data_IF_071971264964
#
_entry.id   IF_071971264964
#
_cell.length_a   1.000
_cell.length_b   1.000
_cell.length_c   1.000
_cell.angle_alpha   90.00
_cell.angle_beta   90.00
_cell.angle_gamma   90.00
#
_symmetry.space_group_name_H-M   'P 1'
#
loop_
_entity.id
_entity.type
_entity.pdbx_description
1 polymer ?
#
# COMPACT_ATOMS: atom_id res chain seq x y z
N UNK A 1 5.22 -2.42 15.65
CA UNK A 1 6.15 -3.18 15.20
C UNK A 1 6.46 -4.97 15.77
N UNK A 2 6.23 -5.81 14.69
CA UNK A 2 6.18 -7.21 14.59
C UNK A 2 7.59 -7.63 14.18
N UNK A 3 7.90 -9.16 14.63
CA UNK A 3 9.16 -9.14 14.23
C UNK A 3 9.37 -9.87 13.48
N UNK A 4 8.29 -9.66 12.24
CA UNK A 4 8.55 -9.56 10.85
C UNK A 4 8.47 -8.11 10.08
N UNK A 5 9.15 -7.37 10.05
CA UNK A 5 9.57 -6.17 8.72
C UNK A 5 10.66 -6.32 7.84
N UNK A 6 10.13 -5.35 6.83
CA UNK A 6 11.35 -5.31 5.69
C UNK A 6 11.73 -4.07 4.92
N UNK A 7 13.01 -3.60 4.84
CA UNK A 7 13.77 -2.55 4.53
C UNK A 7 13.70 -2.28 3.07
N UNK A 8 14.09 -3.49 2.54
CA UNK A 8 14.84 -3.11 0.94
C UNK A 8 13.60 -3.75 0.48
N UNK A 9 13.88 -3.32 -1.21
CA UNK A 9 12.62 -3.59 -2.06
C UNK A 9 12.32 -5.78 -2.21
N UNK A 10 13.42 -6.11 -2.15
CA UNK A 10 13.51 -7.33 -2.43
C UNK A 10 12.95 -8.02 -1.08
N UNK A 11 13.20 -7.99 0.13
CA UNK A 11 12.72 -8.66 0.91
C UNK A 11 11.19 -7.77 1.25
N UNK A 12 10.26 -6.84 1.19
CA UNK A 12 9.32 -6.14 1.33
C UNK A 12 8.51 -7.00 0.28
N UNK A 13 9.15 -6.85 -1.22
CA UNK A 13 7.95 -8.19 -2.30
C UNK A 13 7.76 -9.34 -1.67
N UNK A 14 8.85 -9.91 -0.74
CA UNK A 14 8.65 -11.12 -0.29
C UNK A 14 7.52 -11.12 0.94
N UNK A 15 7.81 -10.25 2.18
CA UNK A 15 7.00 -10.28 3.04
C UNK A 15 5.34 -9.89 2.81
N UNK A 16 5.43 -8.93 1.71
CA UNK A 16 4.03 -8.87 0.96
C UNK A 16 3.49 -10.24 0.39
N UNK A 17 4.19 -10.51 -0.59
CA UNK A 17 3.98 -12.07 -1.39
C UNK A 17 3.17 -13.40 -0.31
N UNK A 18 4.33 -13.16 0.81
CA UNK A 18 3.77 -14.48 1.73
C UNK A 18 2.62 -13.72 2.72
N UNK A 19 2.58 -12.43 3.07
CA UNK A 19 1.32 -11.95 3.55
C UNK A 19 0.24 -12.10 2.82
N UNK A 20 -0.13 -11.83 1.66
CA UNK A 20 -1.12 -11.96 0.62
C UNK A 20 -1.77 -13.61 0.97
N UNK A 21 -0.66 -14.33 0.89
CA UNK A 21 -0.66 -16.04 0.66
C UNK A 21 -1.38 -16.01 2.65
N UNK A 22 -0.94 -16.08 2.93
CA UNK A 22 -1.09 -16.20 4.66
C UNK A 22 -2.44 -15.71 5.14
N UNK A 23 -3.36 -14.70 4.20
CA UNK A 23 -4.36 -13.56 4.31
C UNK A 23 -5.25 -15.05 3.50
N UNK A 24 -4.85 -14.87 2.42
CA UNK A 24 -5.84 -15.91 1.98
C UNK A 24 -6.29 -17.45 2.23
N UNK A 25 -5.07 -18.51 2.80
CA UNK A 25 -5.23 -19.49 3.46
C UNK A 25 -5.91 -18.79 4.68
N UNK A 26 -5.70 -18.11 5.21
CA UNK A 26 -6.56 -18.04 6.68
C UNK A 26 -7.93 -17.58 6.80
N UNK A 27 -8.75 -17.41 5.55
CA UNK A 27 -9.46 -16.48 5.36
C UNK A 27 -9.61 -15.25 5.97
N UNK A 28 -8.88 -14.66 6.24
CA UNK A 28 -8.64 -13.55 7.13
C UNK A 28 -9.15 -12.25 6.74
N UNK A 29 -10.23 -10.99 7.81
CA UNK A 29 -11.05 -10.36 7.13
C UNK A 29 -10.58 -9.28 6.41
N UNK A 30 -8.81 -9.21 6.76
CA UNK A 30 -8.02 -7.53 5.70
C UNK A 30 -6.53 -8.32 6.09
N UNK A 31 -5.68 -7.72 5.38
CA UNK A 31 -3.90 -7.80 5.51
C UNK A 31 -3.98 -6.01 5.25
N UNK A 32 -3.06 -5.77 6.49
CA UNK A 32 -2.50 -4.52 6.62
C UNK A 32 -1.18 -4.26 6.34
N UNK A 33 -0.57 -3.21 5.36
CA UNK A 33 1.20 -3.44 5.24
C UNK A 33 0.70 -1.54 5.83
N UNK A 34 1.51 -1.76 7.39
CA UNK A 34 1.82 -0.68 7.59
C UNK A 34 3.37 -0.09 7.78
N UNK A 35 3.56 1.41 7.50
CA UNK A 35 5.11 1.82 7.52
C UNK A 35 5.51 2.67 8.85
N UNK A 36 6.26 2.02 8.92
CA UNK A 36 6.99 2.52 9.76
C UNK A 36 7.55 4.14 9.85
N UNK A 37 6.82 4.87 11.05
CA UNK A 37 7.73 6.29 10.84
C UNK A 37 8.70 6.82 11.29
N UNK A 38 9.67 6.46 11.29
CA UNK A 38 10.84 6.54 10.87
C UNK A 38 11.23 7.17 9.92
N UNK A 39 10.65 6.06 9.22
CA UNK A 39 11.18 5.88 7.57
C UNK A 39 10.49 7.50 6.99
N UNK A 40 9.99 7.92 7.49
CA UNK A 40 8.54 9.45 7.45
C UNK A 40 9.91 10.65 7.98
N UNK A 41 10.98 10.41 9.00
CA UNK A 41 11.66 11.48 8.93
C UNK A 41 12.27 12.36 7.92
N UNK A 42 11.93 13.58 7.97
CA UNK A 42 12.59 14.28 6.73
C UNK A 42 11.86 14.48 5.22
N UNK A 43 10.64 13.57 5.46
CA UNK A 43 9.07 14.12 4.18
C UNK A 43 8.37 14.67 4.48
N UNK A 44 8.13 16.02 4.11
CA UNK A 44 7.90 17.50 4.25
C UNK A 44 6.07 16.54 3.68
N UNK A 45 5.79 15.92 2.91
CA UNK A 45 4.58 14.98 2.23
C UNK A 45 3.65 14.48 2.98
N UNK A 46 4.28 14.21 3.79
CA UNK A 46 3.81 13.01 4.86
C UNK A 46 3.39 12.87 6.76
N UNK A 47 4.12 14.12 6.52
CA UNK A 47 4.02 15.01 8.13
C UNK A 47 2.57 15.52 8.29
N UNK A 48 1.81 15.71 7.33
CA UNK A 48 0.82 16.81 7.17
C UNK A 48 -0.13 15.59 6.98
N UNK A 49 -0.02 14.35 6.73
CA UNK A 49 -1.09 13.97 5.76
C UNK A 49 -1.13 12.12 6.90
N UNK A 50 -0.48 12.00 7.92
CA UNK A 50 0.01 10.99 9.26
C UNK A 50 0.46 9.89 7.94
N UNK A 51 0.55 8.93 8.82
CA UNK A 51 1.45 7.67 8.21
C UNK A 51 0.87 6.99 7.23
N UNK A 52 1.28 6.55 6.22
CA UNK A 52 0.63 5.61 5.13
C UNK A 52 0.57 4.38 5.51
N UNK A 53 -0.78 3.91 4.93
CA UNK A 53 -1.21 2.41 5.43
C UNK A 53 -1.68 1.75 3.89
N UNK A 54 -1.68 0.40 3.49
CA UNK A 54 -2.18 -0.28 2.57
C UNK A 54 -2.64 -1.62 3.06
N UNK A 55 -3.88 -1.43 2.67
CA UNK A 55 -4.95 -2.58 3.07
C UNK A 55 -5.36 -3.45 2.21
N UNK A 56 -5.16 -4.98 1.96
CA UNK A 56 -5.90 -6.02 0.91
C UNK A 56 -6.82 -6.99 1.24
N UNK A 57 -7.92 -7.14 0.97
CA UNK A 57 -9.04 -7.79 1.02
C UNK A 57 -9.61 -8.14 0.26
N UNK A 58 -10.10 -9.40 -0.30
CA UNK A 58 -11.10 -10.35 -1.22
C UNK A 58 -10.29 -9.30 -2.74
N UNK A 59 -9.46 -9.34 -3.39
CA UNK A 59 -8.67 -8.76 -4.57
C UNK A 59 -8.93 -7.50 -4.84
N UNK A 60 -9.26 -6.66 -3.26
CA UNK A 60 -9.37 -4.78 -3.38
C UNK A 60 -8.35 -4.52 -2.35
N UNK A 61 -7.45 -3.47 -3.13
CA UNK A 61 -6.43 -2.93 -2.77
C UNK A 61 -7.05 -1.52 -1.77
N UNK A 62 -6.93 -1.09 -0.70
CA UNK A 62 -7.74 0.05 -0.07
C UNK A 62 -6.62 1.01 0.45
N UNK A 63 -6.78 1.70 0.36
CA UNK A 63 -5.45 2.88 0.49
C UNK A 63 -5.96 4.91 0.82
N UNK A 64 -5.64 5.15 1.57
CA UNK A 64 -5.76 6.83 1.08
C UNK A 64 -5.22 7.39 0.27
N UNK A 65 -5.09 8.75 -0.40
CA UNK A 65 -4.94 9.91 -1.15
C UNK A 65 -4.86 11.03 -1.21
N UNK A 66 -3.88 12.34 -1.36
CA UNK A 66 -3.79 12.87 -1.74
C UNK A 66 -4.14 13.14 -3.09
N UNK A 67 -4.52 14.25 -3.58
CA UNK A 67 -5.45 14.40 -5.03
C UNK A 67 -3.72 14.70 -5.56
N UNK A 68 -2.51 14.62 -5.45
CA UNK A 68 -1.08 15.21 -5.67
C UNK A 68 -1.29 13.56 -5.99
N UNK A 69 -1.66 12.59 -4.86
CA UNK A 69 -0.76 11.01 -5.24
C UNK A 69 -1.90 10.09 -5.34
N UNK A 70 -3.50 10.50 -5.77
CA UNK A 70 -4.08 10.36 -6.24
C UNK A 70 -4.12 10.22 -8.37
N UNK A 71 -2.99 11.68 -8.30
CA UNK A 71 -2.36 11.43 -10.08
C UNK A 71 -1.43 10.66 -9.89
N UNK A 72 -0.17 10.87 -9.17
CA UNK A 72 0.51 9.87 -9.13
C UNK A 72 0.37 7.96 -8.98
N UNK A 73 -1.05 8.03 -8.60
CA UNK A 73 -1.31 6.71 -8.66
C UNK A 73 -2.05 6.08 -9.67
N UNK A 74 -2.80 7.04 -10.82
CA UNK A 74 -3.11 7.00 -11.63
C UNK A 74 -1.96 6.76 -12.91
N UNK A 75 -0.99 7.25 -12.64
CA UNK A 75 0.58 6.99 -13.79
C UNK A 75 0.80 5.62 -13.47
N UNK A 76 0.98 5.20 -12.17
CA UNK A 76 1.73 4.02 -11.59
C UNK A 76 0.51 2.42 -12.55
N UNK A 77 -0.37 3.06 -11.84
CA UNK A 77 -2.01 1.59 -12.44
C UNK A 77 -1.42 1.61 -13.91
N UNK A 78 -1.20 2.65 -14.81
CA UNK A 78 -0.57 2.52 -16.60
C UNK A 78 0.70 1.42 -16.95
N UNK A 79 1.19 1.37 -15.75
CA UNK A 79 2.39 0.27 -15.96
C UNK A 79 1.73 -1.11 -15.31
N UNK A 80 0.97 -1.11 -14.81
CA UNK A 80 0.20 -2.52 -13.82
C UNK A 80 -1.48 -2.40 -14.53
N UNK A 81 -1.66 -3.26 -15.56
CA UNK A 81 -2.82 -3.50 -16.40
C UNK A 81 -4.13 -4.22 -15.89
N UNK A 82 -3.41 -4.77 -14.73
CA UNK A 82 -4.43 -6.22 -13.99
C UNK A 82 -4.85 -5.61 -12.70
N UNK A 83 -4.50 -3.77 -12.66
CA UNK A 83 -4.96 -2.69 -11.42
C UNK A 83 -5.85 -2.09 -11.93
N UNK A 84 -7.03 -1.50 -11.72
CA UNK A 84 -8.09 -0.66 -11.95
C UNK A 84 -8.99 0.32 -10.49
N UNK A 85 -8.81 1.34 -10.38
CA UNK A 85 -9.47 1.87 -9.40
C UNK A 85 -11.19 1.49 -9.91
N UNK A 86 -11.83 0.52 -8.71
CA UNK A 86 -13.08 0.25 -8.19
C UNK A 86 -14.07 1.38 -7.73
N UNK A 87 -13.07 2.30 -7.05
CA UNK A 87 -14.21 3.55 -6.03
C UNK A 87 -13.13 4.22 -5.55
N UNK A 88 -13.99 5.12 -5.35
CA UNK A 88 -13.44 6.94 -5.38
C UNK A 88 -14.65 7.33 -4.06
N UNK A 89 -13.93 7.73 -2.70
CA UNK A 89 -14.71 8.29 -1.67
C UNK A 89 -13.72 9.63 -1.12
N UNK A 90 -14.79 10.84 -1.31
CA UNK A 90 -13.90 11.86 -0.79
C UNK A 90 -14.95 12.58 0.43
N UNK A 91 -14.23 12.39 1.49
CA UNK A 91 -15.19 12.90 2.83
C UNK A 91 -15.45 14.27 2.65
N UNK A 92 -16.40 14.33 3.63
CA UNK A 92 -16.77 16.41 3.38
C UNK A 92 -15.94 17.22 4.58
N UNK A 93 -15.47 16.27 5.38
CA UNK A 93 -14.23 16.62 6.70
C UNK A 93 -12.91 16.33 6.39
N UNK A 94 -12.75 15.90 5.38
CA UNK A 94 -11.41 15.63 5.54
C UNK A 94 -10.54 15.49 4.05
N UNK A 95 -9.27 16.30 3.91
CA UNK A 95 -8.55 16.43 2.79
C UNK A 95 -8.48 15.06 1.90
N UNK A 96 -8.75 13.96 2.21
CA UNK A 96 -7.73 12.81 1.62
C UNK A 96 -8.82 12.41 0.85
N UNK A 97 -8.73 11.41 -0.13
CA UNK A 97 -9.24 10.60 -1.27
C UNK A 97 -9.36 9.25 -0.50
N UNK A 98 -10.12 8.36 -0.43
CA UNK A 98 -10.14 6.97 -0.33
C UNK A 98 -10.14 6.17 -1.46
N UNK A 99 -9.35 5.32 -2.01
CA UNK A 99 -9.62 4.79 -2.82
C UNK A 99 -9.03 3.12 -3.13
N UNK A 100 -10.09 2.39 -3.40
CA UNK A 100 -10.48 1.59 -3.44
C UNK A 100 -9.99 0.52 -5.23
N UNK A 101 -8.89 -0.34 -5.56
CA UNK A 101 -8.77 -0.79 -6.34
C UNK A 101 -8.84 -2.06 -6.12
N UNK A 102 -9.24 -2.52 -7.55
CA UNK A 102 -8.91 -4.29 -8.20
C UNK A 102 -8.12 -4.67 -8.25
N UNK A 103 -7.27 -6.01 -8.51
CA UNK A 103 -6.40 -6.45 -8.47
C UNK A 103 -6.91 -8.52 -8.32
N UNK A 104 -7.39 -8.78 -9.20
CA UNK A 104 -7.28 -10.26 -9.56
C UNK A 104 -6.25 -11.09 -10.35
N UNK A 105 -5.17 -11.02 -9.29
CA UNK A 105 -4.18 -11.24 -9.92
C UNK A 105 -3.24 -12.60 -8.86
N UNK A 106 -1.83 -12.52 -8.95
CA UNK A 106 -0.78 -13.55 -8.08
C UNK A 106 -0.75 -13.04 -7.06
N UNK A 107 -0.46 -13.08 -5.96
CA UNK A 107 0.77 -12.46 -5.21
C UNK A 107 1.89 -11.76 -5.52
N UNK A 108 2.83 -12.27 -6.32
CA UNK A 108 4.01 -11.88 -6.35
C UNK A 108 3.44 -10.29 -7.37
N UNK A 109 2.44 -10.57 -8.35
CA UNK A 109 2.16 -9.18 -8.95
C UNK A 109 1.97 -8.10 -7.78
N UNK A 110 0.68 -8.22 -6.88
CA UNK A 110 -0.14 -7.69 -6.00
C UNK A 110 1.55 -7.32 -5.29
N UNK A 111 2.25 -8.29 -4.80
CA UNK A 111 3.44 -7.01 -4.31
C UNK A 111 4.38 -6.56 -4.56
N UNK A 112 4.44 -6.58 -5.94
CA UNK A 112 5.28 -5.13 -7.00
C UNK A 112 4.75 -4.24 -6.65
N UNK A 113 3.14 -4.39 -7.29
CA UNK A 113 2.50 -3.25 -7.08
C UNK A 113 2.08 -2.37 -5.74
N UNK A 114 2.44 -3.22 -4.56
CA UNK A 114 2.45 -2.34 -3.02
C UNK A 114 3.64 -1.88 -2.95
N UNK A 115 4.29 -2.55 -3.30
CA UNK A 115 5.80 -1.80 -2.77
C UNK A 115 6.11 -0.32 -4.04
N UNK A 116 5.79 -1.25 -4.94
CA UNK A 116 5.55 0.35 -6.36
C UNK A 116 4.77 1.66 -5.97
N UNK A 117 3.80 1.43 -4.95
CA UNK A 117 2.60 2.38 -4.32
C UNK A 117 3.32 3.16 -3.40
N UNK A 118 4.24 2.43 -2.33
CA UNK A 118 5.00 3.44 -1.33
C UNK A 118 6.24 3.89 -1.82
N UNK A 119 6.84 3.66 -2.89
CA UNK A 119 8.23 4.95 -3.72
C UNK A 119 7.01 5.46 -4.39
N UNK A 120 6.19 5.39 -5.16
CA UNK A 120 5.47 6.65 -6.40
C UNK A 120 5.06 7.18 -5.80
N UNK A 121 3.60 6.58 -5.51
CA UNK A 121 2.39 7.41 -4.68
C UNK A 121 2.84 8.30 -3.66
N UNK A 122 3.54 7.57 -2.34
CA UNK A 122 3.65 7.93 -1.13
C UNK A 122 5.59 8.98 -1.14
N UNK A 123 6.18 8.74 -2.07
CA UNK A 123 7.77 9.11 -2.95
C UNK A 123 8.16 8.96 -1.07
N UNK A 124 8.59 7.37 -0.75
CA UNK A 124 8.87 7.35 0.18
C UNK A 124 10.14 6.15 -0.44
N UNK A 125 11.33 6.82 0.33
CA UNK A 125 12.53 6.04 0.03
C UNK A 125 12.58 4.44 -0.12
N UNK A 126 13.91 4.11 -1.49
CA UNK A 126 13.84 2.94 -1.16
C UNK A 126 13.91 1.79 0.29
N UNK A 127 14.25 2.53 1.45
CA UNK A 127 15.17 2.01 2.51
C UNK A 127 13.54 2.07 3.60
N UNK A 128 12.66 2.30 3.17
CA UNK A 128 11.05 2.42 3.89
C UNK A 128 11.43 1.16 4.41
N UNK A 129 10.77 1.09 5.90
CA UNK A 129 10.68 0.06 6.62
C UNK A 129 9.20 -0.61 6.83
N UNK A 130 8.73 -1.75 6.70
CA UNK A 130 7.28 -1.69 6.25
C UNK A 130 7.06 -3.01 7.52
N UNK A 131 6.07 -3.18 7.77
CA UNK A 131 5.37 -4.70 8.16
C UNK A 131 3.81 -5.13 8.18
N UNK A 132 3.91 -6.25 8.12
CA UNK A 132 2.30 -6.36 7.98
C UNK A 132 1.53 -7.09 9.46
N UNK A 133 0.18 -6.14 9.38
CA UNK A 133 -0.37 -6.99 10.76
C UNK A 133 -1.65 -7.49 10.14
N UNK A 134 -2.92 -8.22 11.23
CA UNK A 134 -3.81 -8.81 10.61
C UNK A 134 -3.68 -9.61 9.34
N UNK A 135 -2.85 -10.58 9.57
CA UNK A 135 -2.64 -11.46 8.18
C UNK A 135 -3.40 -12.50 8.18
#
# INVERSE_FOLDING_TARGET
MTRFDAADPETRRALYADAIAAHRERESQFLTIEVDESSLEGNPAVAEHGIPWLQFADDTINLDCTNDELERLKSLLSDFPAFSIDELTRPENADGINVRLRATTDPERIAQFLDAAIQTVYVLPEATKVWAVEV
#
